data_IF_154771789713
#
_entry.id   IF_154771789713
#
_cell.length_a   1.000
_cell.length_b   1.000
_cell.length_c   1.000
_cell.angle_alpha   90.00
_cell.angle_beta   90.00
_cell.angle_gamma   90.00
#
_symmetry.space_group_name_H-M   'P 1'
#
loop_
_entity.id
_entity.type
_entity.pdbx_description
1 polymer ?
#
# COMPACT_ATOMS: atom_id res chain seq x y z
N UNK A 1 6.89 -9.33 4.49
CA UNK A 1 6.69 -7.86 3.33
C UNK A 1 6.52 -8.54 2.14
N UNK A 2 5.17 -8.42 1.91
CA UNK A 2 4.98 -8.75 0.32
C UNK A 2 5.76 -8.47 -0.82
N UNK A 3 6.45 -8.92 -1.71
CA UNK A 3 7.18 -8.73 -2.68
C UNK A 3 6.17 -7.68 -4.06
N UNK A 4 4.77 -7.68 -3.73
CA UNK A 4 4.13 -7.13 -4.21
C UNK A 4 3.98 -5.57 -4.33
N UNK A 5 3.80 -5.16 -6.12
CA UNK A 5 4.17 -3.80 -6.07
C UNK A 5 2.45 -3.40 -6.60
N UNK A 6 2.83 -1.75 -6.43
CA UNK A 6 1.21 -1.43 -6.76
C UNK A 6 1.31 -1.24 -8.60
N UNK A 7 -0.42 -2.03 -9.02
CA UNK A 7 0.42 -2.02 -10.68
C UNK A 7 0.05 -0.42 -11.38
N UNK A 8 -0.55 0.84 -10.50
CA UNK A 8 -0.79 1.92 -11.11
C UNK A 8 0.81 2.55 -11.23
N UNK A 9 1.39 2.65 -9.92
CA UNK A 9 2.34 3.39 -10.31
C UNK A 9 3.63 2.84 -9.50
N UNK A 10 4.00 1.47 -9.82
CA UNK A 10 4.77 0.88 -8.68
C UNK A 10 5.58 0.47 -7.79
N UNK A 11 4.73 1.41 -6.71
CA UNK A 11 5.02 1.70 -4.97
C UNK A 11 4.94 0.42 -4.60
N UNK A 12 5.27 0.41 -2.94
CA UNK A 12 4.85 -0.73 -2.37
C UNK A 12 3.66 -0.91 -1.94
N UNK A 13 3.17 -2.09 -1.88
CA UNK A 13 1.83 -2.24 -1.15
C UNK A 13 1.85 -2.88 0.40
N UNK A 14 0.85 -2.50 0.87
CA UNK A 14 0.28 -3.09 2.62
C UNK A 14 -0.23 -4.17 2.08
N UNK A 15 0.12 -5.06 2.36
CA UNK A 15 -1.07 -6.51 3.01
C UNK A 15 -1.45 -6.68 4.29
N UNK A 16 -3.08 -6.02 3.84
CA UNK A 16 -4.17 -6.09 4.83
C UNK A 16 -4.88 -6.93 5.37
N UNK A 17 -4.72 -7.96 4.61
CA UNK A 17 -5.16 -9.22 5.01
C UNK A 17 -4.55 -9.80 6.66
N UNK A 18 -3.18 -9.41 6.46
CA UNK A 18 -2.54 -10.10 7.75
C UNK A 18 -3.00 -9.32 8.73
N UNK A 19 -3.80 -9.95 9.80
CA UNK A 19 -5.30 -10.28 10.68
C UNK A 19 -6.31 -9.08 10.63
N UNK A 20 -6.80 -9.10 9.19
CA UNK A 20 -8.29 -8.75 8.81
C UNK A 20 -9.48 -10.13 9.30
N UNK A 21 -9.43 -10.00 10.82
CA UNK A 21 -10.17 -10.68 11.51
C UNK A 21 -11.25 -11.10 11.32
N UNK A 22 -12.15 -9.58 10.94
CA UNK A 22 -13.25 -9.07 11.02
C UNK A 22 -13.85 -9.64 9.17
N UNK A 23 -12.86 -9.30 8.38
CA UNK A 23 -13.17 -9.60 6.63
C UNK A 23 -13.22 -8.12 5.96
N UNK A 24 -12.91 -7.24 6.57
CA UNK A 24 -12.82 -5.85 6.16
C UNK A 24 -12.53 -5.65 4.78
N UNK A 25 -11.27 -6.43 4.80
CA UNK A 25 -10.03 -6.17 3.26
C UNK A 25 -10.19 -7.62 2.78
N UNK A 26 -11.59 -8.10 2.96
CA UNK A 26 -11.54 -9.52 1.64
C UNK A 26 -11.38 -9.16 0.34
N UNK A 27 -12.03 -8.14 -0.05
CA UNK A 27 -12.23 -7.97 -1.57
C UNK A 27 -11.15 -7.15 -2.39
N UNK A 28 -10.36 -6.45 -1.43
CA UNK A 28 -9.50 -5.36 -1.94
C UNK A 28 -8.30 -5.43 -1.11
N UNK A 29 -7.61 -6.13 -0.26
CA UNK A 29 -6.55 -6.96 0.51
C UNK A 29 -5.44 -5.86 0.04
N UNK A 30 -4.70 -5.63 -0.79
CA UNK A 30 -3.50 -4.80 -1.28
C UNK A 30 -3.99 -2.86 -1.07
N UNK A 31 -3.47 -2.55 -0.16
CA UNK A 31 -3.18 -0.84 -0.10
C UNK A 31 -2.07 -0.73 -0.51
N UNK A 32 -2.11 0.63 -2.08
CA UNK A 32 -0.98 1.25 -2.42
C UNK A 32 -0.79 2.53 -1.20
N UNK A 33 0.60 2.22 -0.50
CA UNK A 33 0.89 3.75 0.57
C UNK A 33 1.68 4.64 -0.14
N UNK A 34 1.58 4.63 -1.60
CA UNK A 34 2.17 5.98 -2.26
C UNK A 34 3.87 5.75 -2.46
N UNK A 35 4.62 6.57 -2.90
CA UNK A 35 5.98 6.60 -3.39
C UNK A 35 6.36 7.48 -1.54
N UNK A 36 7.66 6.93 -1.25
CA UNK A 36 8.46 7.97 -0.63
C UNK A 36 8.76 9.14 -0.98
N UNK A 37 9.04 10.56 -0.54
CA UNK A 37 8.95 11.72 -1.00
C UNK A 37 10.25 12.58 -0.54
N UNK A 38 10.50 12.11 1.02
CA UNK A 38 11.25 12.69 1.92
C UNK A 38 11.16 14.13 2.13
N UNK A 39 10.02 14.20 1.73
CA UNK A 39 9.74 15.78 2.10
C UNK A 39 9.88 16.32 3.08
N UNK A 40 9.49 15.47 4.45
CA UNK A 40 9.84 15.96 5.90
C UNK A 40 10.90 14.73 6.44
N UNK A 41 12.54 14.67 6.29
CA UNK A 41 13.26 13.37 7.13
C UNK A 41 13.01 13.29 8.12
N UNK A 42 12.69 14.29 9.00
CA UNK A 42 12.69 14.02 10.21
C UNK A 42 11.24 13.03 10.74
N UNK A 43 10.40 13.22 10.31
CA UNK A 43 9.24 12.56 10.26
C UNK A 43 9.49 11.14 9.83
N UNK A 44 8.94 10.06 10.31
CA UNK A 44 8.81 8.62 9.88
C UNK A 44 8.50 8.67 8.47
N UNK A 45 9.21 8.26 7.63
CA UNK A 45 8.92 7.55 6.28
C UNK A 45 7.46 6.72 5.99
N UNK A 46 6.64 6.56 6.83
CA UNK A 46 5.24 5.52 7.35
C UNK A 46 4.54 7.08 7.22
N UNK A 47 4.83 8.27 8.04
CA UNK A 47 3.80 9.49 7.58
C UNK A 47 3.34 9.60 6.35
N UNK A 48 1.86 9.75 6.66
CA UNK A 48 1.28 10.14 5.45
C UNK A 48 1.83 11.96 4.34
N UNK A 49 2.57 12.73 5.40
CA UNK A 49 3.25 13.44 4.88
C UNK A 49 4.33 13.47 4.24
N UNK A 50 5.09 12.41 4.41
CA UNK A 50 6.33 11.59 3.45
C UNK A 50 6.20 10.76 2.22
N UNK A 51 4.81 10.58 2.08
CA UNK A 51 3.94 9.67 0.60
C UNK A 51 3.45 10.60 -0.38
N UNK A 52 3.46 9.79 -1.28
CA UNK A 52 2.64 10.75 -2.42
C UNK A 52 1.05 9.89 -1.77
N UNK A 53 -0.08 10.52 -2.52
CA UNK A 53 -1.18 10.21 -2.75
C UNK A 53 -1.63 8.65 -3.26
N UNK A 54 -2.21 7.79 -2.23
CA UNK A 54 -2.58 6.64 -2.96
C UNK A 54 -3.23 6.40 -3.55
N UNK A 55 -3.12 4.80 -4.33
CA UNK A 55 -4.09 4.56 -6.00
C UNK A 55 -4.64 3.98 -6.08
N UNK A 56 -4.99 3.58 -4.05
CA UNK A 56 -6.12 2.72 -3.79
C UNK A 56 -6.04 1.88 -3.28
N UNK A 57 -6.54 0.87 -3.07
CA UNK A 57 -6.55 -0.62 -2.84
C UNK A 57 -6.98 -1.67 -4.22
N UNK A 58 -6.29 -2.96 -4.03
CA UNK A 58 -6.50 -3.51 -5.17
C UNK A 58 -6.69 -4.94 -4.52
N UNK A 59 -6.96 -6.17 -5.60
CA UNK A 59 -7.39 -7.13 -5.34
C UNK A 59 -6.12 -8.09 -5.09
N UNK A 60 -6.27 -9.57 -5.43
CA UNK A 60 -5.11 -10.61 -5.59
C UNK A 60 -5.17 -10.43 -7.22
N UNK A 61 -5.30 -10.80 -7.84
CA UNK A 61 -5.29 -10.80 -9.08
C UNK A 61 -4.91 -10.12 -10.11
N UNK A 62 -5.04 -8.31 -9.64
CA UNK A 62 -4.95 -7.24 -10.14
C UNK A 62 -3.04 -6.65 -9.89
N UNK A 63 -2.33 -7.32 -8.43
CA UNK A 63 -1.45 -7.26 -7.90
C UNK A 63 -0.50 -8.55 -8.39
N UNK A 64 -1.11 -9.60 -8.93
CA UNK A 64 -0.23 -10.47 -9.80
C UNK A 64 0.23 -10.67 -11.26
N UNK A 65 -0.50 -9.72 -11.87
CA UNK A 65 -0.06 -9.02 -13.04
C UNK A 65 1.11 -8.76 -13.33
#
# INVERSE_FOLDING_TARGET
>A
MSDYKCPKCGGELEDLSINDDWGWHVEEPYRCNGHYTGRFPNISKDCAMNRTKSCGYFTKEQVKK
#
